data_IF_817308739110
#
_entry.id   IF_817308739110
#
_cell.length_a   1.000
_cell.length_b   1.000
_cell.length_c   1.000
_cell.angle_alpha   90.00
_cell.angle_beta   90.00
_cell.angle_gamma   90.00
#
_symmetry.space_group_name_H-M   'P 1'
#
loop_
_entity.id
_entity.type
_entity.pdbx_description
1 polymer ?
#
# COMPACT_ATOMS: atom_id res chain seq x y z
N UNK A 1 0.36 13.69 13.10
CA UNK A 1 2.04 13.64 12.44
C UNK A 1 1.87 13.53 10.86
N UNK A 2 2.01 12.51 10.43
CA UNK A 2 2.12 11.56 9.37
C UNK A 2 1.24 12.64 8.00
N UNK A 3 -0.15 12.60 8.33
CA UNK A 3 -1.16 13.53 7.37
C UNK A 3 -0.08 14.87 7.55
N UNK A 4 0.16 15.59 8.44
CA UNK A 4 0.84 17.35 8.17
C UNK A 4 1.89 17.06 7.34
N UNK A 5 3.25 15.63 7.47
CA UNK A 5 3.83 15.52 6.75
C UNK A 5 3.73 15.74 5.31
N UNK A 6 2.51 14.75 5.08
CA UNK A 6 2.03 14.23 3.53
C UNK A 6 1.62 15.61 3.04
N UNK A 7 0.92 16.14 3.58
CA UNK A 7 0.60 17.58 2.94
C UNK A 7 1.31 18.57 2.66
N UNK A 8 2.57 19.18 3.61
CA UNK A 8 3.32 19.84 3.49
C UNK A 8 4.94 19.18 2.54
N UNK A 9 4.85 17.98 2.28
CA UNK A 9 5.48 17.06 0.93
C UNK A 9 5.49 17.20 -0.21
N UNK A 10 3.45 17.47 0.15
CA UNK A 10 2.93 18.01 -1.57
C UNK A 10 2.56 19.37 -1.77
N UNK A 11 2.79 20.10 -0.75
CA UNK A 11 2.13 21.27 -0.98
C UNK A 11 3.84 22.34 -1.22
N UNK A 12 4.89 21.53 -0.49
CA UNK A 12 5.92 22.91 -0.58
C UNK A 12 7.33 21.69 -0.58
N UNK A 13 6.99 20.96 -1.37
CA UNK A 13 8.16 20.05 -1.88
C UNK A 13 8.99 19.14 -0.26
N UNK A 14 9.55 18.29 -0.41
CA UNK A 14 9.91 17.30 0.56
C UNK A 14 11.38 18.55 1.08
N UNK A 15 12.79 18.85 -0.19
CA UNK A 15 13.28 19.67 0.30
C UNK A 15 13.25 20.96 1.31
N UNK A 16 11.99 21.25 0.86
CA UNK A 16 11.48 22.93 1.88
C UNK A 16 10.93 22.41 2.60
N UNK A 17 10.42 21.10 3.62
CA UNK A 17 9.90 20.70 4.31
C UNK A 17 10.94 20.54 5.73
N UNK A 18 10.90 20.87 6.72
CA UNK A 18 11.73 20.66 7.82
C UNK A 18 11.03 19.77 9.04
N UNK A 19 11.82 19.41 9.65
CA UNK A 19 10.77 18.59 11.08
C UNK A 19 10.33 19.65 12.35
N UNK A 20 10.54 20.33 12.16
CA UNK A 20 9.89 21.76 12.90
C UNK A 20 8.72 22.46 12.38
N UNK A 21 8.50 22.11 10.70
CA UNK A 21 7.25 22.37 10.16
C UNK A 21 5.91 21.13 10.51
N UNK A 22 6.58 20.15 10.24
CA UNK A 22 5.68 18.65 10.66
C UNK A 22 5.46 19.33 12.23
N UNK A 23 6.25 19.54 13.26
CA UNK A 23 6.06 19.71 14.72
C UNK A 23 5.30 20.32 14.68
N UNK A 24 4.94 21.94 14.19
CA UNK A 24 4.48 23.04 14.29
C UNK A 24 2.63 22.86 13.84
N UNK A 25 2.95 21.87 12.45
CA UNK A 25 1.83 21.89 12.05
C UNK A 25 1.22 20.36 12.85
N UNK A 26 1.26 19.47 13.25
CA UNK A 26 1.45 18.88 13.97
C UNK A 26 0.46 19.27 15.56
N UNK A 27 1.09 20.29 15.75
CA UNK A 27 0.57 20.76 17.42
C UNK A 27 1.42 19.85 18.33
N UNK A 28 3.09 19.56 18.14
CA UNK A 28 3.64 18.70 18.87
C UNK A 28 5.19 19.46 18.96
N UNK A 29 5.83 18.80 20.03
CA UNK A 29 7.52 19.34 20.02
C UNK A 29 8.00 18.78 18.74
N UNK A 30 9.57 19.56 18.24
CA UNK A 30 9.92 18.29 17.18
C UNK A 30 10.65 17.12 18.25
N UNK A 31 10.59 17.37 19.28
CA UNK A 31 11.50 15.96 19.90
C UNK A 31 10.16 14.79 20.08
N UNK A 32 8.89 14.87 20.03
CA UNK A 32 8.20 14.11 20.24
C UNK A 32 8.17 13.60 18.70
N UNK A 33 8.58 14.57 17.14
CA UNK A 33 8.41 13.36 15.94
C UNK A 33 9.24 13.26 16.02
N UNK A 34 10.58 12.88 16.36
CA UNK A 34 11.38 12.06 16.43
C UNK A 34 11.32 11.05 17.38
N UNK A 35 10.86 11.12 18.26
CA UNK A 35 10.75 9.83 19.18
C UNK A 35 9.57 8.86 18.67
N UNK A 36 8.97 9.04 17.15
CA UNK A 36 8.05 8.55 16.14
C UNK A 36 9.08 8.08 15.00
N UNK A 37 9.61 8.84 14.65
CA UNK A 37 10.12 8.57 13.48
C UNK A 37 11.63 9.04 13.00
N UNK A 38 12.35 8.06 11.90
CA UNK A 38 14.09 8.17 11.84
C UNK A 38 14.24 9.29 11.46
N UNK A 39 13.27 10.08 10.42
CA UNK A 39 13.94 10.90 9.72
C UNK A 39 12.52 11.91 9.28
N UNK A 40 12.51 13.00 8.79
CA UNK A 40 11.24 13.52 7.95
C UNK A 40 10.70 12.59 7.33
N UNK A 41 11.53 12.13 6.44
CA UNK A 41 10.69 11.21 5.20
C UNK A 41 9.97 10.43 5.45
N UNK A 42 10.37 9.35 6.70
CA UNK A 42 9.91 8.02 7.32
C UNK A 42 8.72 8.51 7.68
N UNK A 43 8.15 9.80 8.19
CA UNK A 43 6.69 10.15 8.20
C UNK A 43 5.39 9.72 7.25
N UNK A 44 6.12 9.53 6.06
CA UNK A 44 5.31 9.40 5.50
C UNK A 44 5.09 7.55 5.01
N UNK A 45 5.74 6.90 6.20
CA UNK A 45 5.55 5.39 6.35
C UNK A 45 3.91 5.15 6.99
N UNK A 46 3.35 5.89 7.33
CA UNK A 46 2.45 5.07 8.22
C UNK A 46 0.75 5.74 6.97
N UNK A 47 1.07 6.49 6.45
CA UNK A 47 0.29 6.94 5.11
C UNK A 47 -0.13 5.81 4.06
N UNK A 48 0.88 5.47 3.93
CA UNK A 48 1.94 4.42 2.45
C UNK A 48 1.39 3.28 3.00
N UNK A 49 1.83 3.11 4.84
CA UNK A 49 1.10 1.56 5.00
C UNK A 49 -0.15 1.38 5.14
N UNK A 50 -1.25 2.29 5.61
CA UNK A 50 -2.55 2.08 4.92
C UNK A 50 -3.13 0.94 4.28
N UNK A 51 -2.86 0.98 3.23
CA UNK A 51 -3.43 0.54 2.05
C UNK A 51 -3.07 -0.78 2.41
N UNK A 52 -1.71 -1.18 2.22
CA UNK A 52 -1.13 -2.22 2.37
C UNK A 52 -1.88 -3.25 3.70
N UNK A 53 -1.52 -2.58 4.83
CA UNK A 53 -2.40 -3.39 6.18
C UNK A 53 -3.79 -3.54 6.05
N UNK A 54 -4.49 -2.73 5.41
CA UNK A 54 -6.16 -3.13 5.15
C UNK A 54 -5.74 -4.28 3.92
N UNK A 55 -5.08 -4.40 3.10
CA UNK A 55 -5.65 -5.67 2.08
C UNK A 55 -4.69 -6.54 2.84
N UNK A 56 -3.54 -6.91 3.83
CA UNK A 56 -3.02 -7.98 4.28
C UNK A 56 -4.58 -8.10 5.57
N UNK A 57 -4.97 -6.99 6.10
CA UNK A 57 -5.77 -8.36 6.95
C UNK A 57 -7.39 -8.33 6.43
N UNK A 58 -7.45 -7.83 4.78
CA UNK A 58 -8.68 -8.58 4.23
C UNK A 58 -8.45 -10.08 3.87
N UNK A 59 -6.65 -9.91 2.93
CA UNK A 59 -6.51 -11.27 2.78
C UNK A 59 -6.40 -12.63 3.98
N UNK A 60 -5.93 -12.06 4.85
CA UNK A 60 -6.32 -12.84 6.29
C UNK A 60 -7.35 -13.82 6.44
N UNK A 61 -8.30 -12.78 5.97
CA UNK A 61 -9.75 -13.57 6.65
C UNK A 61 -10.60 -14.24 4.77
N UNK A 62 -9.71 -14.53 3.81
CA UNK A 62 -9.65 -14.67 2.42
C UNK A 62 -10.46 -16.21 2.19
N UNK A 63 -11.47 -16.24 2.17
CA UNK A 63 -12.43 -17.72 2.07
C UNK A 63 -12.26 -18.50 0.69
N UNK A 64 -11.75 -19.86 1.22
CA UNK A 64 -11.27 -20.55 -0.06
C UNK A 64 -11.66 -20.74 -1.65
N UNK A 65 -13.27 -20.59 -1.35
CA UNK A 65 -14.25 -20.49 -3.06
C UNK A 65 -14.09 -19.25 -3.43
N UNK A 66 -13.91 -18.15 -2.87
CA UNK A 66 -13.70 -16.97 -3.36
C UNK A 66 -12.19 -16.58 -4.36
N UNK A 67 -12.15 -16.16 -5.05
CA UNK A 67 -11.01 -15.47 -5.83
C UNK A 67 -10.75 -14.29 -5.32
N UNK A 68 -9.22 -13.64 -5.17
CA UNK A 68 -9.23 -13.21 -4.51
C UNK A 68 -9.72 -11.71 -4.62
N UNK A 69 -9.87 -11.23 -5.73
CA UNK A 69 -10.70 -10.00 -6.47
C UNK A 69 -12.03 -9.76 -5.76
N UNK A 70 -13.26 -11.32 -6.07
CA UNK A 70 -14.35 -11.56 -5.36
C UNK A 70 -14.18 -10.94 -4.18
N UNK A 71 -13.57 -11.22 -3.52
CA UNK A 71 -13.27 -11.18 -1.99
C UNK A 71 -13.02 -9.90 -1.74
N UNK A 72 -11.83 -8.94 -2.42
CA UNK A 72 -11.72 -7.96 -2.21
C UNK A 72 -13.21 -7.05 -2.52
N UNK A 73 -14.05 -6.90 -3.84
CA UNK A 73 -15.02 -6.51 -3.87
C UNK A 73 -15.86 -6.62 -3.00
N UNK A 74 -16.14 -7.90 -2.14
CA UNK A 74 -17.04 -8.11 -1.21
C UNK A 74 -17.09 -7.96 -0.35
N UNK A 75 -15.21 -7.75 0.49
CA UNK A 75 -15.21 -7.21 1.61
C UNK A 75 -15.66 -5.44 1.55
N UNK A 76 -14.71 -4.40 0.30
CA UNK A 76 -15.07 -3.59 0.04
C UNK A 76 -16.70 -2.81 -0.04
N UNK A 77 -17.18 -3.51 -0.85
CA UNK A 77 -19.02 -3.15 -0.23
C UNK A 77 -19.63 -3.54 0.98
N UNK A 78 -18.89 -4.43 1.75
CA UNK A 78 -19.31 -4.39 3.23
C UNK A 78 -18.89 -3.63 4.14
N UNK A 79 -17.85 -2.85 3.93
CA UNK A 79 -16.90 -2.48 4.64
C UNK A 79 -16.27 -0.79 3.91
N UNK A 80 -17.03 0.20 3.15
CA UNK A 80 -16.71 1.46 2.95
C UNK A 80 -15.71 1.74 3.35
N UNK A 81 -15.13 2.77 2.80
CA UNK A 81 -14.21 3.44 3.08
C UNK A 81 -14.77 4.84 3.81
N UNK A 82 -14.40 4.98 4.98
CA UNK A 82 -14.64 6.13 5.94
C UNK A 82 -13.62 7.30 5.00
N UNK A 83 -14.85 8.21 5.48
CA UNK A 83 -14.01 9.89 4.72
C UNK A 83 -12.93 10.18 4.55
N UNK A 84 -12.04 9.58 5.85
CA UNK A 84 -10.51 9.83 6.68
C UNK A 84 -9.85 9.10 5.94
N UNK A 85 -10.10 7.83 5.51
CA UNK A 85 -8.91 6.62 5.13
C UNK A 85 -9.70 6.70 3.94
N UNK A 86 -10.37 7.63 3.07
CA UNK A 86 -10.19 7.72 1.25
C UNK A 86 -9.25 9.19 1.74
N UNK A 87 -9.22 10.23 2.17
CA UNK A 87 -7.85 11.82 2.12
C UNK A 87 -6.81 10.67 2.41
N UNK A 88 -6.98 9.40 3.07
CA UNK A 88 -5.60 8.83 3.35
C UNK A 88 -4.88 7.95 1.60
N UNK A 89 -5.94 7.48 1.33
CA UNK A 89 -6.02 6.80 -0.19
C UNK A 89 -5.43 7.81 -1.01
N UNK A 90 -6.46 9.21 -0.92
CA UNK A 90 -5.23 10.12 -1.86
C UNK A 90 -4.09 11.09 -1.65
N UNK A 91 -3.80 11.02 -0.59
CA UNK A 91 -2.73 11.62 0.03
C UNK A 91 -1.48 10.44 0.39
N UNK A 92 -1.57 9.01 0.22
CA UNK A 92 -0.61 7.92 -0.08
C UNK A 92 -0.39 7.76 -1.78
N UNK A 93 -2.10 8.00 -2.70
CA UNK A 93 -1.55 8.08 -4.11
C UNK A 93 -0.14 9.22 -4.42
N UNK A 94 -0.47 10.77 -4.00
CA UNK A 94 0.16 11.72 -3.93
C UNK A 94 1.81 11.54 -3.67
N UNK A 95 2.27 11.19 -2.20
CA UNK A 95 3.27 10.37 -2.13
C UNK A 95 4.19 9.54 -3.04
N UNK A 96 3.04 8.01 -3.23
CA UNK A 96 3.65 7.16 -4.48
C UNK A 96 4.12 8.11 -5.59
N UNK A 97 3.41 8.67 -5.97
CA UNK A 97 3.80 10.45 -6.99
C UNK A 97 5.05 10.36 -6.72
N UNK A 98 5.16 11.27 -5.52
CA UNK A 98 6.18 12.23 -5.33
C UNK A 98 7.36 10.97 -5.24
N UNK A 99 7.46 9.73 -4.43
CA UNK A 99 8.09 8.83 -4.74
C UNK A 99 9.23 8.63 -6.10
N UNK A 100 8.52 8.92 -6.94
CA UNK A 100 9.32 8.39 -8.38
C UNK A 100 9.86 9.51 -8.49
N UNK A 101 10.17 10.67 -8.22
CA UNK A 101 11.43 11.75 -8.17
C UNK A 101 11.92 12.03 -7.00
N UNK A 102 11.61 11.38 -5.98
CA UNK A 102 12.17 11.89 -4.26
C UNK A 102 12.90 10.35 -4.50
N UNK A 103 13.98 10.39 -4.35
CA UNK A 103 14.67 8.99 -3.45
C UNK A 103 14.29 8.71 -2.14
N UNK A 104 14.55 10.13 -1.18
CA UNK A 104 14.46 9.41 -0.14
C UNK A 104 12.86 9.56 0.33
N UNK A 105 11.82 9.19 -0.36
CA UNK A 105 10.86 9.07 -0.26
C UNK A 105 10.22 7.54 -0.81
N UNK A 106 11.22 6.98 -2.06
CA UNK A 106 11.09 6.41 -2.40
C UNK A 106 11.40 4.94 -1.34
N UNK A 107 12.73 4.87 -0.34
CA UNK A 107 13.05 4.44 0.69
C UNK A 107 12.10 3.65 1.51
N UNK A 108 11.05 4.92 2.51
CA UNK A 108 9.91 4.18 3.00
C UNK A 108 8.75 3.81 2.10
N UNK A 109 8.49 4.23 0.92
CA UNK A 109 7.52 3.44 0.21
C UNK A 109 8.35 2.08 -0.16
N UNK A 110 9.43 1.41 -0.73
CA UNK A 110 9.79 0.06 -0.47
C UNK A 110 9.71 -0.86 0.81
N UNK A 111 10.13 -0.07 2.03
CA UNK A 111 10.04 -0.75 3.06
C UNK A 111 8.60 -0.72 3.29
N UNK A 112 7.52 -0.37 3.28
CA UNK A 112 6.34 -0.82 3.24
C UNK A 112 5.43 -1.84 2.52
N UNK A 113 5.88 -1.82 1.20
CA UNK A 113 5.76 -3.15 0.54
C UNK A 113 6.91 -4.54 1.07
N UNK A 114 8.10 -3.86 1.31
CA UNK A 114 8.73 -5.33 1.87
C UNK A 114 8.17 -5.67 3.62
N UNK A 115 7.23 -5.07 3.76
CA UNK A 115 6.37 -5.17 5.03
C UNK A 115 5.54 -5.99 4.86
N UNK A 116 4.81 -5.39 4.32
CA UNK A 116 3.49 -6.05 3.19
C UNK A 116 3.80 -7.32 2.29
N UNK A 117 4.72 -8.00 2.26
CA UNK A 117 5.33 -9.10 1.81
C UNK A 117 5.79 -9.75 2.39
N UNK A 118 6.53 -9.72 3.50
CA UNK A 118 6.40 -10.27 5.07
C UNK A 118 5.32 -11.02 5.70
N UNK A 119 4.27 -9.70 5.89
CA UNK A 119 3.18 -10.23 6.27
C UNK A 119 1.79 -11.08 5.43
N UNK A 120 1.92 -11.29 3.76
CA UNK A 120 1.58 -12.34 2.92
C UNK A 120 1.79 -13.28 3.27
N UNK A 121 3.07 -13.82 3.12
CA UNK A 121 3.98 -14.99 3.31
C UNK A 121 2.83 -16.50 3.65
N UNK A 122 2.25 -15.79 5.43
CA UNK A 122 1.55 -17.11 5.74
C UNK A 122 -0.06 -17.13 5.45
N UNK A 123 -0.10 -16.29 4.67
CA UNK A 123 -1.64 -16.01 3.77
C UNK A 123 -1.40 -16.70 2.60
N UNK A 124 -0.13 -16.99 1.81
CA UNK A 124 0.27 -17.92 0.65
C UNK A 124 0.51 -18.96 1.31
N UNK A 125 0.94 -19.27 2.11
CA UNK A 125 1.36 -20.95 2.32
C UNK A 125 0.04 -21.39 2.44
N UNK A 126 -0.64 -20.93 3.40
CA UNK A 126 -2.06 -21.25 4.01
C UNK A 126 -2.57 -21.71 2.78
N UNK A 127 -2.85 -20.85 1.68
CA UNK A 127 -3.65 -20.69 0.27
C UNK A 127 -3.44 -22.18 -0.36
N UNK A 128 -1.71 -22.36 -0.15
CA UNK A 128 -1.44 -23.26 -0.86
C UNK A 128 -1.12 -24.63 -0.03
N UNK A 129 -1.34 -24.53 0.97
CA UNK A 129 -0.82 -26.09 1.55
C UNK A 129 0.41 -26.61 1.92
N UNK A 130 1.28 -25.79 1.26
CA UNK A 130 2.74 -26.12 1.84
C UNK A 130 3.35 -24.75 3.25
N UNK A 131 4.67 -25.40 3.52
CA UNK A 131 5.20 -24.68 4.50
C UNK A 131 5.95 -23.45 4.33
N UNK A 132 5.62 -21.89 5.27
CA UNK A 132 5.85 -20.83 5.01
C UNK A 132 7.38 -20.51 4.38
N UNK A 133 8.48 -21.96 4.90
CA UNK A 133 9.81 -21.32 4.56
C UNK A 133 9.65 -22.34 2.32
N UNK A 134 9.24 -23.01 2.11
CA UNK A 134 8.65 -23.14 1.22
C UNK A 134 8.98 -21.92 0.18
N UNK A 135 10.20 -22.32 -1.23
CA UNK A 135 10.87 -20.97 -1.72
C UNK A 135 9.47 -20.90 -2.84
N UNK A 136 8.92 -21.45 -3.28
CA UNK A 136 7.48 -20.59 -3.90
C UNK A 136 6.37 -19.77 -3.66
N UNK A 137 6.38 -20.01 -1.65
CA UNK A 137 5.43 -19.13 -1.03
C UNK A 137 6.52 -17.56 -0.93
N UNK A 138 7.29 -17.64 -0.59
CA UNK A 138 8.38 -16.60 -0.78
C UNK A 138 8.58 -15.92 -1.95
N UNK A 139 8.37 -16.61 -3.35
CA UNK A 139 7.89 -16.35 -4.37
C UNK A 139 6.74 -15.48 -5.12
N UNK A 140 5.70 -16.32 -4.96
CA UNK A 140 4.65 -16.00 -4.88
C UNK A 140 4.28 -14.27 -4.43
N UNK A 141 4.42 -14.44 -2.47
CA UNK A 141 4.41 -13.40 -2.30
C UNK A 141 4.73 -12.24 -2.31
N UNK A 142 6.71 -12.28 -2.99
CA UNK A 142 7.06 -11.39 -3.60
C UNK A 142 6.84 -10.65 -4.49
N UNK A 143 6.14 -11.45 -5.42
CA UNK A 143 5.65 -11.92 -6.70
C UNK A 143 4.19 -10.18 -6.38
N UNK A 144 3.17 -10.98 -5.68
CA UNK A 144 2.21 -10.20 -5.37
C UNK A 144 2.52 -8.70 -4.72
N UNK A 145 3.71 -8.45 -3.85
CA UNK A 145 3.88 -7.06 -3.40
C UNK A 145 4.65 -6.70 -4.23
N UNK A 146 5.12 -6.95 -5.70
CA UNK A 146 5.26 -6.14 -6.66
C UNK A 146 4.79 -5.64 -7.72
N UNK A 147 3.61 -6.96 -7.49
CA UNK A 147 2.15 -6.32 -8.49
C UNK A 147 1.72 -4.69 -8.00
N UNK A 148 1.65 -4.89 -6.40
CA UNK A 148 0.69 -4.27 -6.10
C UNK A 148 1.84 -2.65 -6.24
N UNK A 149 2.92 -3.22 -6.19
CA UNK A 149 3.84 -1.25 -5.81
C UNK A 149 3.84 -1.06 -7.39
N UNK A 150 3.84 -1.64 -8.69
CA UNK A 150 3.76 -1.34 -9.80
C UNK A 150 2.12 -0.46 -9.80
N UNK A 151 1.09 -1.57 -9.61
CA UNK A 151 -0.11 -1.15 -9.66
C UNK A 151 0.09 0.50 -8.72
N UNK A 152 0.46 0.61 -7.57
CA UNK A 152 0.15 1.98 -6.86
C UNK A 152 0.58 2.80 -7.48
N UNK A 153 1.98 3.09 -8.09
CA UNK A 153 2.58 3.72 -8.76
C UNK A 153 2.15 4.09 -10.02
N UNK A 154 1.94 2.95 -10.66
CA UNK A 154 0.73 3.75 -12.21
C UNK A 154 -0.49 4.20 -11.89
N UNK A 155 -1.30 3.68 -10.63
CA UNK A 155 -2.76 4.53 -10.19
C UNK A 155 -2.80 5.85 -9.77
N UNK A 156 -0.88 5.93 -9.28
CA UNK A 156 -0.57 7.26 -8.44
C UNK A 156 -0.14 8.64 -9.82
N UNK A 157 0.50 8.10 -10.85
CA UNK A 157 0.66 8.85 -11.71
C UNK A 157 -0.71 8.76 -12.22
N UNK A 158 -1.49 8.11 -13.12
CA UNK A 158 -2.47 8.28 -13.88
C UNK A 158 -3.47 9.08 -12.96
N UNK A 159 -3.73 9.08 -11.72
CA UNK A 159 -4.76 9.73 -10.62
C UNK A 159 -4.42 11.55 -10.69
N UNK A 160 -2.98 11.14 -10.40
CA UNK A 160 -2.33 11.88 -9.94
C UNK A 160 -2.16 13.17 -10.94
N UNK A 161 -0.87 13.24 -11.99
CA UNK A 161 -0.60 13.62 -12.88
C UNK A 161 -1.70 13.62 -14.16
N UNK A 162 -2.21 13.12 -14.36
CA UNK A 162 -2.76 12.88 -15.65
C UNK A 162 -4.54 13.20 -15.46
N UNK A 163 -5.31 13.28 -13.99
CA UNK A 163 -6.04 13.75 -13.37
C UNK A 163 -7.18 12.60 -13.82
N UNK A 164 -6.81 11.97 -14.09
CA UNK A 164 -7.38 10.33 -14.66
C UNK A 164 -8.61 9.91 -13.88
N UNK A 165 -10.17 9.69 -13.46
CA UNK A 165 -10.92 8.98 -13.07
C UNK A 165 -10.45 7.35 -12.95
N UNK A 166 -10.36 7.34 -12.22
CA UNK A 166 -9.77 5.50 -11.75
C UNK A 166 -10.82 5.01 -11.35
N UNK A 167 -11.77 4.56 -11.29
CA UNK A 167 -13.02 3.64 -10.93
C UNK A 167 -12.31 2.79 -10.22
N UNK A 168 -13.33 2.26 -8.89
CA UNK A 168 -12.53 1.26 -8.02
C UNK A 168 -12.67 -0.16 -8.51
N UNK A 169 -13.40 -0.31 -9.67
CA UNK A 169 -13.59 -1.70 -10.21
C UNK A 169 -12.89 -2.12 -11.11
N UNK A 170 -12.02 -0.43 -11.80
CA UNK A 170 -11.08 -0.90 -12.59
C UNK A 170 -9.61 -0.59 -12.10
N UNK A 171 -9.25 -0.09 -10.40
CA UNK A 171 -8.56 -0.67 -9.59
C UNK A 171 -8.18 -1.97 -9.27
N UNK A 172 -9.07 -2.55 -9.01
CA UNK A 172 -9.50 -4.15 -8.89
C UNK A 172 -9.48 -5.01 -9.92
N UNK A 173 -9.53 -4.71 -10.86
CA UNK A 173 -9.31 -5.69 -12.19
C UNK A 173 -7.77 -5.01 -12.36
N UNK A 174 -7.42 -3.75 -12.02
CA UNK A 174 -5.55 -3.83 -12.56
C UNK A 174 -5.23 -5.04 -11.81
N UNK A 175 -5.58 -4.92 -10.07
CA UNK A 175 -4.54 -5.34 -9.29
C UNK A 175 -4.75 -6.99 -9.64
N UNK A 176 -5.63 -7.49 -9.75
CA UNK A 176 -5.94 -8.54 -9.85
C UNK A 176 -5.59 -9.66 -10.63
N UNK A 177 -5.42 -8.72 -12.12
CA UNK A 177 -4.79 -9.17 -13.64
C UNK A 177 -3.10 -9.36 -13.28
N UNK A 178 -2.11 -8.30 -12.53
CA UNK A 178 -1.32 -8.36 -12.28
C UNK A 178 -0.80 -9.23 -11.34
N UNK A 179 -1.82 -9.89 -9.99
CA UNK A 179 -0.84 -11.02 -9.46
C UNK A 179 -1.16 -11.98 -10.10
N UNK A 180 -2.36 -12.32 -11.25
CA UNK A 180 -2.44 -13.07 -11.52
C UNK A 180 -1.49 -13.52 -13.01
N UNK A 181 -1.27 -12.54 -13.16
CA UNK A 181 0.49 -12.33 -14.25
C UNK A 181 1.33 -12.50 -13.56
N UNK A 182 1.64 -12.05 -12.85
CA UNK A 182 3.32 -12.41 -12.09
C UNK A 182 3.83 -13.73 -11.26
N UNK A 183 1.73 -14.70 -10.94
CA UNK A 183 2.20 -15.61 -10.25
C UNK A 183 1.81 -16.49 -11.21
N UNK A 184 1.96 -16.24 -12.57
CA UNK A 184 1.42 -17.70 -13.67
C UNK A 184 0.31 -18.46 -13.06
N UNK A 185 -1.00 -17.56 -12.29
CA UNK A 185 -2.09 -18.15 -12.47
C UNK A 185 -2.44 -18.51 -10.72
N UNK A 186 -0.86 -18.62 -9.79
CA UNK A 186 -0.98 -19.68 -8.94
C UNK A 186 -1.40 -19.03 -7.30
N UNK A 187 -1.81 -17.64 -7.92
CA UNK A 187 -2.74 -16.56 -7.29
C UNK A 187 -3.60 -16.64 -7.43
N UNK A 188 -4.70 -15.72 -7.16
CA UNK A 188 -5.50 -15.11 -7.27
C UNK A 188 -7.41 -15.45 -8.05
N UNK A 189 -7.29 -17.12 -8.01
CA UNK A 189 -8.24 -18.00 -7.71
C UNK A 189 -8.74 -18.64 -6.59
N UNK A 190 -9.85 -19.39 -6.80
CA UNK A 190 -10.73 -20.07 -5.83
C UNK A 190 -9.79 -21.22 -5.67
N UNK A 191 -9.79 -21.65 -4.48
CA UNK A 191 -8.62 -22.86 -4.36
C UNK A 191 -10.05 -24.35 -4.63
N UNK A 192 -8.93 -24.51 -6.01
CA UNK A 192 -9.47 -26.35 -5.95
C UNK A 192 -9.38 -27.21 -5.78
N UNK A 193 -10.47 -27.87 -5.10
CA UNK A 193 -10.54 -29.19 -4.28
C UNK A 193 -10.18 -30.22 -5.34
#
# INVERSE_FOLDING_TARGET
MSRHACALFWDRGVARTSGDDIAAAAGVSTRTVWRYFRCKESCVEPILGRSAQRFVAQARRWPAELSLVDHMAADLAANPLTEQELADEISALRIITLSVSEPALRSGFLMVHDEMERQFVPIVARRRGVPEDDLTVRLDAAAVSAAFRVIDEDVGRRAILEKEKISQAEALALIDRAIRDATNGRLGGPVTS
#
